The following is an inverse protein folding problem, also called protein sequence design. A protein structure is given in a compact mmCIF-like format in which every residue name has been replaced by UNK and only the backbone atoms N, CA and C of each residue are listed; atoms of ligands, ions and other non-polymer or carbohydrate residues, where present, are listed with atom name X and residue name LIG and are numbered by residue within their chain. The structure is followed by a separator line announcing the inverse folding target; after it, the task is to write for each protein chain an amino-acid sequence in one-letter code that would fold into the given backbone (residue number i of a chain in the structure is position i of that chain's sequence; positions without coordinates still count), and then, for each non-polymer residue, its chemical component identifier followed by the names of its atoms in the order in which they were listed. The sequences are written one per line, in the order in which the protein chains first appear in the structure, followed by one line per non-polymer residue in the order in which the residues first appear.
data_IF_069707875175
#
_entry.id   IF_069707875175
#
_cell.length_a   1.000
_cell.length_b   1.000
_cell.length_c   1.000
_cell.angle_alpha   90.00
_cell.angle_beta   90.00
_cell.angle_gamma   90.00
#
_symmetry.space_group_name_H-M   'P 1'
#
loop_
_entity.id
_entity.type
_entity.pdbx_description
1 polymer ?
#
# COMPACT_ATOMS: atom_id res chain seq x y z
N UNK A 1 -9.73 -34.60 23.63
CA UNK A 1 -10.68 -33.32 23.79
C UNK A 1 -10.21 -32.46 24.91
N UNK A 2 -10.56 -30.97 24.78
CA UNK A 2 -10.43 -30.23 23.81
C UNK A 2 -8.81 -29.13 24.52
N UNK A 3 -8.57 -28.69 23.08
CA UNK A 3 -7.83 -27.31 23.51
C UNK A 3 -8.33 -25.69 24.02
N UNK A 4 -8.14 -25.34 24.59
CA UNK A 4 -8.76 -23.62 24.69
C UNK A 4 -7.60 -23.20 23.31
N UNK A 5 -7.63 -23.24 22.14
CA UNK A 5 -6.95 -21.88 21.55
C UNK A 5 -8.29 -20.68 21.31
N UNK A 6 -7.70 -19.91 21.94
CA UNK A 6 -8.26 -18.37 21.16
C UNK A 6 -8.62 -17.48 22.51
N UNK A 7 -7.23 -16.95 22.98
CA UNK A 7 -7.20 -15.94 23.44
C UNK A 7 -6.01 -15.03 23.13
N UNK A 8 -5.56 -14.73 21.63
CA UNK A 8 -5.13 -13.75 21.43
C UNK A 8 -5.87 -12.64 20.63
N UNK A 9 -6.08 -11.76 21.55
CA UNK A 9 -6.97 -10.63 21.35
C UNK A 9 -5.76 -9.16 20.97
N UNK A 10 -5.10 -9.22 20.11
CA UNK A 10 -4.28 -8.37 19.60
C UNK A 10 -4.94 -7.28 18.70
N UNK A 11 -5.92 -6.53 19.29
CA UNK A 11 -6.91 -5.56 18.38
C UNK A 11 -5.64 -4.18 19.40
N UNK A 12 -4.89 -3.69 18.58
CA UNK A 12 -3.82 -2.55 19.12
C UNK A 12 -4.45 -1.35 18.40
N UNK A 13 -5.02 -0.69 18.73
CA UNK A 13 -5.84 0.35 18.60
C UNK A 13 -5.28 1.78 17.19
N UNK A 14 -4.27 1.21 16.73
CA UNK A 14 -3.68 2.43 15.55
C UNK A 14 -3.85 1.98 14.05
N UNK A 15 -4.14 0.87 14.03
CA UNK A 15 -4.23 0.54 12.02
C UNK A 15 -6.10 0.93 11.70
N UNK A 16 -6.16 2.20 11.38
CA UNK A 16 -7.21 2.65 10.62
C UNK A 16 -7.55 1.71 9.65
N UNK A 17 -8.62 0.77 9.47
CA UNK A 17 -8.33 -0.39 7.90
C UNK A 17 -8.07 0.66 6.67
N UNK A 18 -7.00 -0.36 5.93
CA UNK A 18 -7.02 0.51 4.93
C UNK A 18 -8.16 1.22 3.40
N UNK A 19 -9.04 0.67 4.24
CA UNK A 19 -9.93 1.36 3.18
C UNK A 19 -10.83 1.96 3.75
N UNK A 20 -10.66 2.69 4.76
CA UNK A 20 -10.80 3.92 5.52
C UNK A 20 -10.03 5.31 5.22
N UNK A 21 -8.93 5.21 4.86
CA UNK A 21 -7.85 5.88 4.44
C UNK A 21 -7.38 5.99 2.95
N UNK A 22 -8.04 5.04 2.06
CA UNK A 22 -7.64 4.82 0.93
C UNK A 22 -8.80 5.93 -0.18
N UNK A 23 -9.48 6.59 0.16
CA UNK A 23 -10.18 7.87 -0.39
C UNK A 23 -9.51 8.88 -0.48
N UNK A 24 -7.99 9.23 0.59
CA UNK A 24 -7.66 10.12 0.92
C UNK A 24 -6.34 9.85 0.44
N UNK A 25 -5.83 8.33 0.10
CA UNK A 25 -4.59 8.49 -0.58
C UNK A 25 -4.65 8.34 -2.03
N UNK A 26 -5.92 8.19 -2.42
CA UNK A 26 -6.60 8.24 -3.61
C UNK A 26 -6.23 9.81 -4.09
N UNK A 27 -6.86 10.65 -3.13
CA UNK A 27 -7.18 11.86 -3.25
C UNK A 27 -5.69 12.79 -3.72
N UNK A 28 -4.67 12.49 -2.54
CA UNK A 28 -3.07 12.83 -2.93
C UNK A 28 -2.55 12.54 -4.01
N UNK A 29 -2.67 11.17 -4.22
CA UNK A 29 -2.01 10.51 -5.45
C UNK A 29 -2.29 11.28 -7.02
N UNK A 30 -4.41 12.10 -7.18
CA UNK A 30 -4.86 12.47 -7.93
C UNK A 30 -4.27 13.95 -7.53
N UNK A 31 -3.70 14.25 -7.02
CA UNK A 31 -3.02 15.77 -6.84
C UNK A 31 -1.62 15.56 -7.40
N UNK A 32 -1.36 14.47 -7.19
CA UNK A 32 0.27 14.27 -8.29
C UNK A 32 1.37 14.04 -6.79
N UNK A 33 0.48 13.39 -5.63
CA UNK A 33 1.58 12.88 -4.86
C UNK A 33 2.28 11.70 -4.90
N UNK A 34 2.99 11.56 -4.62
CA UNK A 34 3.75 10.02 -3.94
C UNK A 34 3.19 9.56 -2.29
N UNK A 35 2.83 8.57 -2.27
CA UNK A 35 2.64 7.79 -0.71
C UNK A 35 3.25 7.14 -0.69
N UNK A 36 4.07 6.57 0.31
CA UNK A 36 4.48 6.32 0.98
C UNK A 36 3.82 5.02 2.00
N UNK A 37 4.10 3.84 1.82
CA UNK A 37 3.16 2.94 2.96
C UNK A 37 4.64 2.43 3.72
N UNK A 38 4.61 2.32 4.70
CA UNK A 38 5.65 1.89 5.48
C UNK A 38 5.06 0.80 6.47
N UNK A 39 6.52 -0.17 6.98
CA UNK A 39 5.83 -0.44 8.08
C UNK A 39 6.82 -0.71 9.06
N UNK A 40 6.68 0.06 10.22
CA UNK A 40 7.44 0.20 11.53
C UNK A 40 8.68 1.44 10.88
N UNK A 41 8.27 2.17 9.95
CA UNK A 41 8.88 3.86 9.84
C UNK A 41 9.79 3.31 8.57
N UNK A 42 9.92 2.16 8.05
CA UNK A 42 10.66 1.76 6.87
C UNK A 42 9.13 1.50 5.68
N UNK A 43 9.35 2.47 4.69
CA UNK A 43 9.11 2.16 2.91
C UNK A 43 9.31 1.13 2.74
N UNK A 44 8.21 0.35 2.43
CA UNK A 44 7.51 -0.89 2.16
C UNK A 44 7.21 -0.79 0.67
N UNK A 45 5.91 -0.14 0.42
CA UNK A 45 5.32 0.47 -1.00
C UNK A 45 4.84 1.83 -1.07
N UNK A 46 4.60 1.94 -2.62
CA UNK A 46 4.29 3.31 -2.77
C UNK A 46 2.93 3.32 -3.39
N UNK A 47 1.97 4.54 -3.36
CA UNK A 47 0.94 4.52 -3.86
C UNK A 47 1.48 5.78 -4.81
N UNK A 48 1.25 5.94 -5.91
CA UNK A 48 1.63 6.76 -7.26
C UNK A 48 0.74 7.13 -8.52
N UNK A 49 1.01 8.06 -9.38
CA UNK A 49 0.41 8.26 -10.37
C UNK A 49 0.72 7.22 -11.16
N UNK A 50 -0.28 6.80 -11.88
CA UNK A 50 0.47 5.71 -13.20
C UNK A 50 1.25 5.63 -14.27
N UNK A 51 0.90 7.19 -14.61
CA UNK A 51 1.95 7.90 -15.47
C UNK A 51 3.61 7.78 -14.74
N UNK A 52 3.77 8.38 -13.27
CA UNK A 52 5.07 7.95 -12.45
C UNK A 52 5.01 6.49 -12.59
N UNK A 53 4.65 5.58 -12.18
CA UNK A 53 4.37 4.08 -12.15
C UNK A 53 5.35 3.72 -13.66
N UNK A 54 4.46 3.99 -14.79
CA UNK A 54 5.20 3.59 -16.39
C UNK A 54 6.39 4.11 -16.56
N UNK A 55 6.53 5.52 -16.21
CA UNK A 55 8.02 5.82 -16.19
C UNK A 55 8.67 5.69 -15.55
N UNK A 56 8.57 5.18 -14.29
CA UNK A 56 10.15 4.37 -13.38
C UNK A 56 9.81 3.01 -14.08
N UNK A 57 9.25 2.40 -13.89
CA UNK A 57 9.11 0.78 -15.16
C UNK A 57 10.14 1.01 -16.56
N UNK A 58 9.71 2.22 -17.08
CA UNK A 58 10.40 2.48 -18.36
C UNK A 58 11.59 2.37 -17.91
N UNK A 59 11.96 2.95 -17.00
CA UNK A 59 13.29 3.55 -16.46
C UNK A 59 14.81 2.20 -16.04
N UNK A 60 13.75 1.77 -15.41
CA UNK A 60 14.20 0.54 -15.08
C UNK A 60 14.32 -1.40 -16.37
N UNK A 61 14.25 -0.49 -17.53
CA UNK A 61 13.92 -1.55 -18.08
C UNK A 61 12.95 -2.63 -18.25
N UNK A 62 12.31 -2.55 -16.97
CA UNK A 62 10.58 -3.45 -17.27
C UNK A 62 9.39 -2.45 -17.74
N UNK A 63 9.60 -2.99 -19.22
CA UNK A 63 8.57 -2.48 -20.11
C UNK A 63 7.30 -3.43 -19.54
N UNK A 64 6.22 -2.93 -19.49
CA UNK A 64 4.64 -3.38 -19.89
C UNK A 64 4.43 -5.01 -20.67
N UNK A 65 5.20 -5.39 -20.77
CA UNK A 65 5.33 -6.60 -21.46
C UNK A 65 4.75 -8.25 -21.13
N UNK A 66 3.34 -7.75 -20.44
CA UNK A 66 2.75 -8.80 -20.01
C UNK A 66 1.18 -8.19 -19.85
N UNK A 67 0.78 -7.27 -19.97
CA UNK A 67 -0.83 -6.71 -20.00
C UNK A 67 -1.57 -7.22 -21.53
N UNK A 68 -1.33 -8.72 -22.05
CA UNK A 68 -2.49 -9.68 -23.32
C UNK A 68 -3.58 -10.00 -22.34
#
# INVERSE_FOLDING_TARGET
MREPSADRNYATPDDLPLSAVLPELLRSVREGQVVYLSERDEPVAAIVPLEVARAGLAALGRSDEGAR
#
